data_IF_038437396299
#
_entry.id   IF_038437396299
#
_cell.length_a   1.000
_cell.length_b   1.000
_cell.length_c   1.000
_cell.angle_alpha   90.00
_cell.angle_beta   90.00
_cell.angle_gamma   90.00
#
_symmetry.space_group_name_H-M   'P 1'
#
loop_
_entity.id
_entity.type
_entity.pdbx_description
1 polymer ?
#
# COMPACT_ATOMS: atom_id res chain seq x y z
N UNK A 1 17.28 -28.48 -1.14
CA UNK A 1 17.95 -27.77 -0.19
C UNK A 1 16.61 -27.70 0.62
N UNK A 2 17.33 -27.20 2.43
CA UNK A 2 16.29 -27.21 3.64
C UNK A 2 16.23 -26.00 3.78
N UNK A 3 16.81 -24.78 3.07
CA UNK A 3 16.26 -23.19 3.32
C UNK A 3 14.81 -23.19 3.17
N UNK A 4 14.27 -21.98 4.14
CA UNK A 4 12.63 -22.45 4.25
C UNK A 4 12.05 -21.73 2.62
N UNK A 5 12.73 -20.41 2.39
CA UNK A 5 12.34 -20.36 0.96
C UNK A 5 12.22 -20.98 -0.36
N UNK A 6 12.74 -22.68 -0.67
CA UNK A 6 12.67 -23.18 -0.81
C UNK A 6 11.83 -24.33 -1.15
N UNK A 7 11.20 -24.40 -0.11
CA UNK A 7 9.93 -25.22 0.44
C UNK A 7 8.82 -25.22 -0.33
N UNK A 8 7.81 -25.81 -0.40
CA UNK A 8 6.55 -25.46 -0.84
C UNK A 8 5.73 -24.89 0.33
N UNK A 9 4.89 -24.38 -0.15
CA UNK A 9 3.93 -23.59 0.82
C UNK A 9 2.62 -24.61 1.11
N UNK A 10 3.02 -25.20 2.17
CA UNK A 10 1.64 -26.04 2.86
C UNK A 10 0.78 -25.41 3.74
N UNK A 11 -0.75 -25.33 3.86
CA UNK A 11 -1.38 -24.77 4.31
C UNK A 11 -1.85 -25.33 6.10
N UNK A 12 -1.09 -24.47 6.98
CA UNK A 12 -1.67 -25.37 8.12
C UNK A 12 -3.03 -25.35 8.74
N UNK A 13 -3.15 -26.49 9.65
CA UNK A 13 -4.04 -26.87 9.72
C UNK A 13 -4.74 -25.19 10.88
N UNK A 14 -5.90 -24.98 10.58
CA UNK A 14 -6.62 -24.24 11.90
C UNK A 14 -6.67 -24.52 13.54
N UNK A 15 -6.26 -24.09 14.41
CA UNK A 15 -6.48 -24.59 15.52
C UNK A 15 -8.10 -24.28 16.10
N UNK A 16 -8.35 -25.45 16.44
CA UNK A 16 -9.97 -25.43 17.50
C UNK A 16 -9.51 -24.62 18.37
N UNK A 17 -10.65 -23.31 18.43
CA UNK A 17 -10.29 -23.26 19.97
C UNK A 17 -12.04 -22.88 20.01
N UNK A 18 -12.41 -22.48 20.96
CA UNK A 18 -13.65 -22.30 22.14
C UNK A 18 -13.57 -20.71 22.50
N UNK A 19 -13.14 -19.97 21.47
CA UNK A 19 -13.19 -18.52 21.62
C UNK A 19 -14.19 -17.96 20.83
N UNK A 20 -14.98 -17.43 21.10
CA UNK A 20 -16.31 -16.42 20.48
C UNK A 20 -15.53 -15.07 19.88
N UNK A 21 -14.63 -14.78 20.61
CA UNK A 21 -13.57 -13.71 19.97
C UNK A 21 -13.33 -13.44 18.64
N UNK A 22 -12.69 -15.25 18.06
CA UNK A 22 -12.37 -14.76 16.69
C UNK A 22 -13.40 -15.10 15.25
N UNK A 23 -12.91 -13.88 14.18
CA UNK A 23 -13.87 -14.17 13.08
C UNK A 23 -13.66 -14.73 12.01
N UNK A 24 -12.10 -14.74 11.94
CA UNK A 24 -11.35 -15.63 10.72
C UNK A 24 -10.82 -16.61 11.44
N UNK A 25 -10.40 -17.28 10.42
CA UNK A 25 -9.14 -18.64 10.70
C UNK A 25 -8.12 -17.64 11.43
N UNK A 26 -7.56 -16.57 11.27
CA UNK A 26 -6.45 -15.80 11.04
C UNK A 26 -6.82 -15.43 12.77
N UNK A 27 -7.43 -14.93 13.21
CA UNK A 27 -7.87 -15.28 14.46
C UNK A 27 -7.69 -16.06 15.77
N UNK A 28 -7.80 -17.29 14.82
CA UNK A 28 -7.75 -18.58 15.74
C UNK A 28 -6.55 -19.40 16.13
N UNK A 29 -5.23 -18.59 15.04
CA UNK A 29 -4.12 -18.46 15.25
C UNK A 29 -3.27 -17.73 16.43
N UNK A 30 -4.18 -17.06 16.56
CA UNK A 30 -3.62 -15.46 17.69
C UNK A 30 -4.84 -15.63 19.01
N UNK A 31 -5.68 -16.25 19.02
CA UNK A 31 -6.19 -16.60 20.21
C UNK A 31 -6.02 -18.26 20.72
N UNK A 32 -4.86 -18.53 19.84
CA UNK A 32 -4.05 -19.68 20.48
C UNK A 32 -3.02 -19.31 21.19
N UNK A 33 -2.50 -18.32 20.55
CA UNK A 33 -1.26 -17.76 20.77
C UNK A 33 -1.29 -16.96 22.10
N UNK A 34 -2.35 -16.04 22.37
CA UNK A 34 -2.76 -15.47 23.51
C UNK A 34 -3.23 -16.72 24.77
N UNK A 35 -3.59 -17.95 24.03
CA UNK A 35 -3.80 -18.91 25.79
C UNK A 35 -2.97 -19.43 25.83
N UNK A 36 -1.52 -19.56 25.36
CA UNK A 36 -0.49 -20.03 25.02
C UNK A 36 0.70 -19.21 26.30
N UNK A 37 -0.08 -17.90 25.94
CA UNK A 37 1.32 -16.74 26.38
C UNK A 37 0.09 -16.30 27.61
N UNK A 38 -0.67 -17.08 28.23
CA UNK A 38 -1.79 -16.45 29.22
C UNK A 38 -2.46 -15.11 29.32
N UNK A 39 -2.61 -15.04 28.23
CA UNK A 39 -3.37 -13.63 28.12
C UNK A 39 -4.58 -13.24 27.08
N UNK A 40 -5.41 -12.50 27.40
CA UNK A 40 -7.06 -12.03 26.88
C UNK A 40 -6.72 -11.38 26.04
N UNK A 41 -7.86 -11.63 25.19
CA UNK A 41 -8.00 -10.46 24.07
C UNK A 41 -8.28 -9.09 24.84
N UNK A 42 -8.55 -8.13 24.06
CA UNK A 42 -8.81 -6.85 24.40
C UNK A 42 -10.60 -6.65 24.10
N UNK A 43 -11.19 -6.16 25.10
CA UNK A 43 -12.52 -5.70 24.49
C UNK A 43 -12.56 -4.85 22.88
N UNK A 44 -13.74 -5.34 21.98
CA UNK A 44 -13.76 -4.36 21.34
C UNK A 44 -13.69 -3.11 21.68
N UNK A 45 -13.34 -1.89 20.43
CA UNK A 45 -13.40 -0.05 20.91
C UNK A 45 -15.05 0.11 20.97
N UNK A 46 -15.15 0.86 21.65
CA UNK A 46 -16.37 1.43 21.64
C UNK A 46 -16.67 2.14 19.61
N UNK A 47 -17.88 1.94 19.21
CA UNK A 47 -18.55 1.99 17.88
C UNK A 47 -17.53 3.58 17.67
N UNK A 48 -17.82 4.89 18.10
CA UNK A 48 -17.26 6.10 17.62
C UNK A 48 -15.48 5.77 17.92
N UNK A 49 -15.14 4.98 18.13
CA UNK A 49 -13.51 5.12 17.89
C UNK A 49 -12.93 4.13 16.93
N UNK A 50 -13.76 2.73 16.91
CA UNK A 50 -13.91 2.38 15.59
C UNK A 50 -14.05 2.94 14.49
N UNK A 51 -14.87 3.92 14.34
CA UNK A 51 -15.00 4.49 13.08
C UNK A 51 -13.73 5.68 13.08
N UNK A 52 -13.78 6.23 13.68
CA UNK A 52 -12.76 7.26 13.50
C UNK A 52 -11.60 6.10 13.13
N UNK A 53 -11.14 4.89 13.78
CA UNK A 53 -9.94 4.64 13.53
C UNK A 53 -10.12 3.90 12.09
N UNK A 54 -11.31 3.84 11.84
CA UNK A 54 -10.92 3.05 10.03
C UNK A 54 -10.65 4.04 8.92
N UNK A 55 -11.53 5.56 9.56
CA UNK A 55 -11.50 6.70 8.47
C UNK A 55 -9.93 6.82 8.76
N UNK A 56 -9.46 7.10 9.49
CA UNK A 56 -8.11 7.48 9.39
C UNK A 56 -6.86 6.81 8.94
N UNK A 57 -7.02 5.18 9.09
CA UNK A 57 -6.07 4.55 8.90
C UNK A 57 -6.51 3.85 7.16
N UNK A 58 -7.78 4.09 6.44
CA UNK A 58 -7.78 3.63 5.35
C UNK A 58 -7.99 5.11 4.42
N UNK A 59 -8.34 6.10 4.91
CA UNK A 59 -8.76 7.55 4.13
C UNK A 59 -7.55 8.30 4.65
N UNK A 60 -6.91 8.07 5.44
CA UNK A 60 -6.36 9.44 6.20
C UNK A 60 -7.22 10.46 6.92
N UNK A 61 -8.33 10.85 6.89
CA UNK A 61 -9.01 11.77 6.77
C UNK A 61 -9.91 11.45 8.20
N UNK A 62 -10.08 12.34 9.33
CA UNK A 62 -11.20 12.05 10.78
C UNK A 62 -12.55 11.99 9.97
N UNK A 63 -13.19 11.07 10.62
CA UNK A 63 -14.91 11.56 10.15
C UNK A 63 -15.28 12.49 10.21
N UNK A 64 -16.61 13.49 9.45
CA UNK A 64 -17.29 14.22 10.02
C UNK A 64 -18.40 13.99 10.85
N UNK A 65 -18.67 14.95 11.57
CA UNK A 65 -19.74 14.51 12.96
C UNK A 65 -21.09 13.74 12.12
N UNK A 66 -21.24 14.35 10.80
CA UNK A 66 -22.83 14.07 10.32
C UNK A 66 -22.52 12.01 9.89
N UNK A 67 -20.76 12.04 9.21
CA UNK A 67 -20.68 10.50 8.92
C UNK A 67 -20.58 9.90 10.25
N UNK A 68 -19.75 10.37 11.48
CA UNK A 68 -20.24 9.46 12.54
C UNK A 68 -21.75 9.47 13.34
N UNK A 69 -22.15 10.25 12.75
CA UNK A 69 -23.83 10.15 13.17
C UNK A 69 -24.36 9.15 12.95
N UNK A 70 -23.92 8.90 11.55
CA UNK A 70 -24.86 7.96 10.58
C UNK A 70 -24.40 6.77 10.50
N UNK A 71 -22.59 6.46 10.98
CA UNK A 71 -22.45 5.15 11.32
C UNK A 71 -23.07 4.13 12.59
N UNK A 72 -23.33 5.19 13.99
CA UNK A 72 -23.99 5.21 15.18
C UNK A 72 -25.52 4.91 15.36
N UNK A 73 -25.92 4.80 13.95
CA UNK A 73 -27.33 4.89 14.12
C UNK A 73 -27.58 3.44 12.27
N UNK A 74 -26.58 2.93 12.18
CA UNK A 74 -26.28 1.79 11.32
C UNK A 74 -27.08 0.64 12.45
N UNK A 75 -27.88 -0.12 11.29
CA UNK A 75 -28.85 -1.37 11.85
C UNK A 75 -28.47 -2.54 11.42
N UNK A 76 -27.28 -2.31 10.23
CA UNK A 76 -26.81 -3.67 9.69
C UNK A 76 -26.33 -4.85 10.16
N UNK A 77 -26.58 -5.82 9.98
CA UNK A 77 -25.32 -7.05 10.49
C UNK A 77 -24.29 -6.49 11.09
N UNK A 78 -23.24 -6.25 10.25
CA UNK A 78 -21.79 -5.31 10.69
C UNK A 78 -21.35 -4.04 9.60
N UNK A 79 -21.80 -3.48 10.63
CA UNK A 79 -22.07 -1.66 10.24
C UNK A 79 -20.50 -1.67 9.92
N UNK A 80 -18.94 -1.97 10.69
CA UNK A 80 -17.90 -1.69 10.37
C UNK A 80 -17.72 -1.92 8.66
N UNK A 81 -18.39 -3.83 8.47
CA UNK A 81 -17.99 -4.16 7.07
C UNK A 81 -18.64 -3.12 5.74
N UNK A 82 -19.57 -2.25 6.38
CA UNK A 82 -20.07 -1.59 5.00
C UNK A 82 -19.33 -0.47 4.69
N UNK A 83 -18.90 -0.14 6.22
CA UNK A 83 -18.19 1.55 6.68
C UNK A 83 -16.46 1.35 5.67
N UNK A 84 -16.24 0.27 5.80
CA UNK A 84 -14.81 -0.54 5.23
C UNK A 84 -15.09 -0.08 3.91
N UNK A 85 -16.24 -0.74 3.12
CA UNK A 85 -16.63 -0.78 1.80
C UNK A 85 -16.64 0.18 1.45
N UNK A 86 -17.14 1.13 2.37
CA UNK A 86 -17.35 2.90 1.78
C UNK A 86 -16.31 3.46 1.13
N UNK A 87 -15.39 3.35 2.39
CA UNK A 87 -13.47 4.19 2.61
C UNK A 87 -12.82 3.36 1.42
N UNK A 88 -13.17 2.26 0.99
CA UNK A 88 -11.94 1.32 0.12
C UNK A 88 -12.24 2.04 -1.57
N UNK A 89 -13.71 2.13 -1.41
CA UNK A 89 -14.55 3.08 -2.74
C UNK A 89 -14.37 4.12 -2.91
N UNK A 90 -13.64 5.37 -2.01
CA UNK A 90 -13.47 6.50 -1.57
C UNK A 90 -12.01 6.84 -2.51
N UNK A 91 -11.86 7.94 -3.63
CA UNK A 91 -10.90 8.27 -3.92
C UNK A 91 -9.53 8.81 -2.99
N UNK A 92 -10.08 9.21 -1.97
CA UNK A 92 -8.94 9.23 -0.98
C UNK A 92 -8.50 8.12 -0.39
N UNK A 93 -9.10 7.05 -0.35
CA UNK A 93 -8.24 5.45 -0.31
C UNK A 93 -6.50 5.53 -1.27
N UNK A 94 -7.13 5.87 -2.35
CA UNK A 94 -5.74 5.83 -3.40
C UNK A 94 -4.76 6.98 -2.80
N UNK A 95 -5.39 7.90 -2.60
CA UNK A 95 -4.19 9.30 -2.54
C UNK A 95 -3.36 8.79 -0.83
N UNK A 96 -4.62 7.86 0.24
CA UNK A 96 -4.12 7.88 1.36
C UNK A 96 -2.72 6.62 1.03
N UNK A 97 -3.07 5.49 0.66
CA UNK A 97 -2.22 4.42 0.15
C UNK A 97 -1.03 4.57 -0.87
N UNK A 98 -1.52 5.17 -1.91
CA UNK A 98 -0.47 5.69 -2.68
C UNK A 98 0.85 6.47 -2.13
N UNK A 99 0.68 7.61 -1.32
CA UNK A 99 1.24 8.07 -0.61
C UNK A 99 2.74 7.33 -0.27
N UNK A 100 2.31 6.01 0.82
CA UNK A 100 2.87 4.42 1.05
C UNK A 100 3.92 4.30 0.07
N UNK A 101 3.26 3.70 -1.26
CA UNK A 101 4.40 3.41 -2.24
C UNK A 101 5.04 4.35 -2.80
N UNK A 102 4.75 5.84 -2.76
CA UNK A 102 5.41 6.75 -2.93
C UNK A 102 6.66 7.47 -2.73
N UNK A 103 6.59 6.89 -1.28
CA UNK A 103 7.65 6.84 -0.24
C UNK A 103 8.64 5.49 -0.51
N UNK A 104 8.25 4.58 -0.84
CA UNK A 104 8.84 3.47 -1.28
C UNK A 104 9.74 3.73 -2.50
N UNK A 105 8.56 4.34 -3.62
CA UNK A 105 9.44 4.24 -4.90
C UNK A 105 10.70 5.60 -5.45
N UNK A 106 10.62 6.08 -3.89
CA UNK A 106 11.43 7.61 -3.53
C UNK A 106 11.44 8.58 -5.01
N UNK A 107 9.48 8.35 -5.35
CA UNK A 107 9.46 9.84 -5.63
C UNK A 107 9.63 10.87 -5.14
N UNK A 108 9.79 11.99 -5.63
CA UNK A 108 9.75 13.15 -5.80
C UNK A 108 9.10 14.38 -7.33
N UNK A 109 8.66 15.24 -6.94
CA UNK A 109 8.10 16.44 -7.96
C UNK A 109 9.72 17.40 -8.28
N UNK A 110 11.02 16.78 -7.68
CA UNK A 110 11.82 17.67 -8.21
C UNK A 110 13.38 16.52 -8.51
N UNK A 111 14.46 16.80 -8.52
CA UNK A 111 15.77 15.98 -8.45
C UNK A 111 15.99 15.31 -7.02
N UNK A 112 16.13 16.17 -6.61
CA UNK A 112 16.25 16.03 -4.98
C UNK A 112 17.60 16.04 -4.21
N UNK A 113 18.67 16.68 -5.04
CA UNK A 113 20.49 16.67 -5.01
C UNK A 113 20.42 18.19 -5.60
N UNK A 114 21.91 18.27 -5.54
CA UNK A 114 23.11 19.74 -5.26
C UNK A 114 22.22 20.47 -6.55
N UNK A 115 21.53 20.44 -7.49
CA UNK A 115 21.12 21.46 -8.30
C UNK A 115 19.38 21.04 -8.90
N UNK A 116 18.89 21.04 -7.72
CA UNK A 116 17.07 20.58 -7.33
C UNK A 116 16.54 21.10 -8.60
N UNK A 117 16.45 20.44 -9.52
CA UNK A 117 14.99 20.90 -10.59
C UNK A 117 14.07 20.15 -10.47
N UNK A 118 12.58 20.91 -10.92
CA UNK A 118 11.79 21.12 -10.49
C UNK A 118 11.64 19.54 -12.07
N UNK A 119 10.79 18.33 -11.99
CA UNK A 119 10.01 17.43 -12.64
C UNK A 119 8.78 17.81 -13.19
N UNK A 120 9.05 18.60 -14.43
CA UNK A 120 7.26 19.12 -14.65
C UNK A 120 6.85 17.92 -15.12
N UNK A 121 6.60 16.23 -14.82
CA UNK A 121 5.52 16.02 -15.51
C UNK A 121 5.90 14.74 -14.43
N UNK A 122 6.05 14.82 -13.05
CA UNK A 122 6.60 13.67 -11.91
C UNK A 122 5.32 13.27 -11.87
N UNK A 123 3.91 14.64 -11.71
CA UNK A 123 2.92 14.08 -11.56
C UNK A 123 1.72 12.78 -11.45
N UNK A 124 2.71 12.77 -13.05
CA UNK A 124 1.59 11.75 -13.73
C UNK A 124 1.99 10.35 -13.29
N UNK A 125 3.09 10.53 -12.91
CA UNK A 125 3.07 9.00 -11.94
C UNK A 125 2.85 8.55 -11.06
N UNK A 126 2.64 9.64 -10.23
CA UNK A 126 1.68 9.94 -8.74
C UNK A 126 0.41 9.77 -8.98
N UNK A 127 -0.10 10.34 -10.07
CA UNK A 127 -1.55 10.15 -10.28
C UNK A 127 -2.04 8.42 -10.87
N UNK A 128 -1.21 7.91 -11.66
CA UNK A 128 -0.82 6.58 -11.74
C UNK A 128 -1.09 5.52 -10.91
N UNK A 129 -0.27 6.26 -9.89
CA UNK A 129 -0.36 5.15 -8.39
C UNK A 129 -1.39 5.31 -7.79
N UNK A 130 -2.12 6.63 -7.52
CA UNK A 130 -3.58 6.66 -6.89
C UNK A 130 -4.60 6.15 -7.41
N UNK A 131 -4.52 6.14 -8.67
CA UNK A 131 -5.51 5.72 -9.71
C UNK A 131 -5.42 4.16 -9.46
N UNK A 132 -4.20 3.35 -9.75
CA UNK A 132 -3.94 2.01 -9.81
C UNK A 132 -4.74 1.54 -8.30
N UNK A 133 -4.51 2.51 -7.15
CA UNK A 133 -5.13 2.15 -5.35
C UNK A 133 -6.84 2.14 -5.97
N UNK A 134 -7.09 3.33 -6.40
CA UNK A 134 -8.34 3.03 -6.06
C UNK A 134 -8.94 2.49 -7.31
N UNK A 135 -8.45 1.58 -8.23
CA UNK A 135 -9.08 0.47 -9.34
C UNK A 135 -8.65 -0.68 -8.86
N UNK A 136 -7.85 -0.89 -7.40
CA UNK A 136 -7.96 -2.35 -7.22
C UNK A 136 -7.00 -2.99 -8.05
N UNK A 137 -6.12 -2.58 -9.06
CA UNK A 137 -5.25 -2.99 -9.44
C UNK A 137 -4.49 -4.03 -9.39
N UNK A 138 -4.80 -5.09 -10.18
CA UNK A 138 -3.99 -6.76 -9.41
C UNK A 138 -2.12 -6.14 -9.07
N UNK A 139 -2.01 -6.63 -7.77
CA UNK A 139 -0.34 -6.18 -7.41
C UNK A 139 1.16 -6.91 -8.90
N UNK A 140 0.49 -7.92 -9.18
CA UNK A 140 1.30 -8.30 -10.23
C UNK A 140 1.24 -7.82 -12.03
N UNK A 141 0.08 -7.08 -12.07
CA UNK A 141 0.10 -6.26 -13.25
C UNK A 141 0.88 -4.65 -12.69
N UNK A 142 0.77 -4.18 -11.18
CA UNK A 142 1.03 -2.88 -11.02
C UNK A 142 2.44 -2.85 -11.16
N UNK A 143 2.66 -4.05 -10.65
CA UNK A 143 4.66 -3.83 -10.54
C UNK A 143 5.23 -4.22 -12.12
N UNK A 144 4.61 -5.18 -12.93
CA UNK A 144 5.25 -4.91 -14.13
C UNK A 144 4.96 -4.16 -14.93
N UNK A 145 3.96 -2.91 -14.67
CA UNK A 145 3.99 -2.03 -15.71
C UNK A 145 4.44 -0.65 -14.94
N UNK A 146 5.35 -1.30 -13.95
CA UNK A 146 6.47 0.01 -13.43
C UNK A 146 7.53 -0.80 -14.04
N UNK A 147 8.02 -2.13 -13.52
CA UNK A 147 9.40 -2.59 -14.34
C UNK A 147 9.07 -2.79 -15.76
N UNK A 148 8.10 -2.58 -16.48
CA UNK A 148 8.58 -3.24 -18.29
C UNK A 148 7.68 -2.16 -18.88
N UNK A 149 6.65 -1.55 -18.29
CA UNK A 149 5.47 -1.03 -19.01
C UNK A 149 6.21 -0.27 -20.46
N UNK A 150 7.14 0.05 -21.00
CA UNK A 150 7.15 0.23 -22.34
C UNK A 150 7.58 -0.71 -23.26
N UNK A 151 7.67 -1.64 -22.77
CA UNK A 151 7.76 -3.55 -23.62
C UNK A 151 6.84 -4.17 -23.39
N UNK A 152 5.15 -3.89 -22.89
CA UNK A 152 3.99 -4.18 -22.80
C UNK A 152 3.66 -3.98 -24.07
N UNK A 153 2.79 -5.11 -24.51
CA UNK A 153 1.78 -5.43 -25.39
C UNK A 153 0.41 -5.52 -25.29
N UNK A 154 -1.07 -5.01 -25.61
CA UNK A 154 -0.63 -3.68 -26.66
C UNK A 154 -0.18 -2.37 -26.06
N UNK A 155 0.23 -1.68 -26.83
CA UNK A 155 1.25 -0.37 -26.19
C UNK A 155 0.20 0.65 -25.42
N UNK A 156 0.27 0.98 -23.82
CA UNK A 156 -0.91 2.26 -23.50
C UNK A 156 0.43 3.61 -23.03
N UNK A 157 -0.23 4.35 -23.40
CA UNK A 157 0.50 5.49 -22.58
C UNK A 157 0.45 5.72 -21.00
N UNK A 158 -0.39 4.74 -20.50
CA UNK A 158 -0.29 4.35 -18.86
C UNK A 158 0.84 3.67 -18.57
N UNK A 159 0.84 2.58 -19.88
CA UNK A 159 2.47 1.71 -19.06
C UNK A 159 3.25 2.54 -19.03
N UNK A 160 3.40 3.22 -20.04
CA UNK A 160 5.04 3.95 -20.41
C UNK A 160 4.60 5.28 -19.01
N UNK A 161 3.96 5.58 -18.59
CA UNK A 161 3.98 6.32 -17.28
C UNK A 161 4.53 5.70 -16.11
N UNK A 162 3.77 4.38 -16.06
CA UNK A 162 4.27 3.48 -14.95
C UNK A 162 5.62 3.55 -14.73
N UNK A 163 6.32 3.26 -15.81
CA UNK A 163 7.85 3.51 -15.66
C UNK A 163 8.42 4.65 -15.73
N UNK A 164 7.58 5.55 -14.99
CA UNK A 164 8.27 6.12 -13.95
C UNK A 164 8.84 6.11 -12.80
N UNK A 165 8.42 4.97 -12.19
CA UNK A 165 8.83 4.19 -10.78
C UNK A 165 10.83 4.08 -11.32
N UNK A 166 11.11 3.79 -12.70
CA UNK A 166 12.51 3.57 -12.83
C UNK A 166 13.61 5.53 -12.87
N UNK A 167 12.70 6.12 -13.13
CA UNK A 167 12.62 7.61 -12.94
C UNK A 167 12.59 8.25 -11.72
N UNK A 168 12.54 7.90 -10.97
CA UNK A 168 12.49 8.41 -9.60
C UNK A 168 13.66 8.68 -9.09
N UNK A 169 14.78 7.81 -9.49
CA UNK A 169 15.79 7.79 -8.88
C UNK A 169 16.50 8.97 -8.33
N UNK A 170 17.59 9.85 -7.75
CA UNK A 170 18.06 11.22 -7.63
C UNK A 170 19.17 11.00 -8.69
N UNK A 171 18.72 12.31 -8.97
CA UNK A 171 19.45 12.45 -10.48
C UNK A 171 20.61 14.26 -10.19
N UNK A 172 22.15 14.49 -10.74
CA UNK A 172 22.69 15.80 -10.42
C UNK A 172 23.11 16.60 -11.49
N UNK A 173 22.36 17.71 -11.17
CA UNK A 173 22.73 18.59 -12.39
C UNK A 173 23.80 18.95 -13.60
N UNK A 174 25.15 18.81 -12.59
CA UNK A 174 26.19 18.93 -13.21
C UNK A 174 26.38 17.65 -14.02
N UNK A 175 26.84 17.52 -15.65
CA UNK A 175 27.54 16.69 -16.38
C UNK A 175 28.95 16.14 -16.55
N UNK A 176 29.33 16.32 -14.74
CA UNK A 176 31.33 16.89 -14.30
C UNK A 176 31.58 14.74 -14.11
N UNK A 177 30.33 13.71 -14.05
CA UNK A 177 31.00 12.62 -14.00
C UNK A 177 29.44 11.67 -14.20
N UNK A 178 29.31 11.60 -15.81
CA UNK A 178 28.01 10.80 -15.91
C UNK A 178 27.80 9.37 -15.57
N UNK A 179 28.94 8.62 -15.39
CA UNK A 179 29.82 7.23 -15.45
C UNK A 179 29.12 7.17 -14.04
N UNK A 180 29.11 7.39 -12.88
CA UNK A 180 29.13 7.69 -11.15
C UNK A 180 27.48 8.11 -11.29
N UNK A 181 27.16 9.34 -11.71
CA UNK A 181 25.91 8.81 -11.55
C UNK A 181 24.85 7.97 -12.07
N UNK A 182 25.45 7.21 -13.31
CA UNK A 182 24.48 6.13 -13.93
C UNK A 182 24.99 5.08 -13.35
N UNK A 183 25.66 5.09 -12.17
CA UNK A 183 25.64 4.04 -11.58
C UNK A 183 24.85 4.35 -10.03
N UNK A 184 24.74 5.17 -9.64
CA UNK A 184 24.29 5.64 -8.54
C UNK A 184 22.41 5.61 -8.58
N UNK A 185 21.92 6.11 -10.08
CA UNK A 185 20.49 5.79 -10.35
C UNK A 185 20.52 3.87 -10.82
N UNK A 186 21.19 3.15 -11.15
CA UNK A 186 21.51 1.63 -11.54
C UNK A 186 20.88 1.36 -9.85
N UNK A 187 22.09 1.70 -9.17
CA UNK A 187 21.74 1.20 -7.98
C UNK A 187 20.71 1.77 -7.01
N UNK A 188 20.37 2.69 -7.14
CA UNK A 188 18.87 3.31 -6.42
C UNK A 188 17.48 2.76 -6.92
N UNK A 189 17.68 2.42 -8.70
CA UNK A 189 16.57 1.25 -9.35
C UNK A 189 16.23 0.30 -8.09
N UNK A 190 17.47 -0.52 -8.34
CA UNK A 190 17.70 -2.00 -7.69
C UNK A 190 17.55 -2.01 -6.16
N UNK A 191 17.94 -0.80 -5.89
CA UNK A 191 17.64 -0.86 -3.79
C UNK A 191 16.23 -0.59 -3.94
N UNK A 192 15.37 0.16 -4.76
CA UNK A 192 13.92 0.74 -4.62
C UNK A 192 12.92 -0.89 -5.31
N UNK A 193 13.73 -1.46 -6.48
CA UNK A 193 13.22 -2.38 -6.53
C UNK A 193 12.80 -3.31 -5.93
N UNK A 194 14.31 -4.01 -5.24
CA UNK A 194 14.25 -5.15 -4.32
C UNK A 194 13.60 -5.11 -3.03
N UNK A 195 12.78 -3.79 -2.51
CA UNK A 195 12.10 -3.41 -1.29
C UNK A 195 10.60 -3.13 -1.52
N UNK A 196 10.32 -3.35 -2.27
CA UNK A 196 8.43 -3.45 -2.89
C UNK A 196 8.15 -4.51 -3.19
#
# INVERSE_FOLDING_TARGET
SDHWAFQPVTRPQVPTINDSWGRTPVDAFIAKSHLNAGLQHSSEAPPETLARRLYLDLIGLPPTPEQLTEFLQKSSEDPSAELIEELLASPHYGERWGRYWLDLARWAESQGYQHDFVRPYAWRYRDYVIDSFNQDKPYDRFIKEQLAGDELQPYSDENLIATGFLAAARISGNQEDDAIQRNDVMVDIVNATGSV
#
